data_IF_896457330400
#
_entry.id   IF_896457330400
#
_cell.length_a   1.000
_cell.length_b   1.000
_cell.length_c   1.000
_cell.angle_alpha   90.00
_cell.angle_beta   90.00
_cell.angle_gamma   90.00
#
_symmetry.space_group_name_H-M   'P 1'
#
loop_
_entity.id
_entity.type
_entity.pdbx_description
1 polymer ?
#
# COMPACT_ATOMS: atom_id res chain seq x y z
N UNK A 1 -26.78 20.52 -10.35
CA UNK A 1 -26.08 21.13 -10.39
C UNK A 1 -24.71 20.70 -9.64
N UNK A 2 -23.60 20.65 -10.66
CA UNK A 2 -22.32 19.79 -10.12
C UNK A 2 -21.61 21.07 -9.15
N UNK A 3 -20.89 20.18 -8.14
CA UNK A 3 -19.91 21.07 -7.07
C UNK A 3 -18.81 21.02 -8.15
N UNK A 4 -18.11 22.59 -8.51
CA UNK A 4 -17.15 22.27 -9.43
C UNK A 4 -15.40 21.84 -8.69
N UNK A 5 -15.60 21.44 -7.47
CA UNK A 5 -14.75 21.28 -6.23
C UNK A 5 -14.71 19.99 -6.42
N UNK A 6 -15.74 19.60 -6.16
CA UNK A 6 -15.82 17.59 -6.12
C UNK A 6 -15.81 17.47 -7.37
N UNK A 7 -16.23 17.54 -8.34
CA UNK A 7 -15.50 17.10 -10.00
C UNK A 7 -13.52 17.34 -10.10
N UNK A 8 -12.79 18.51 -9.61
CA UNK A 8 -11.76 18.83 -9.94
C UNK A 8 -10.86 17.77 -8.70
N UNK A 9 -12.01 17.53 -7.46
CA UNK A 9 -10.68 16.42 -6.83
C UNK A 9 -11.05 14.73 -7.37
N UNK A 10 -12.38 14.70 -8.12
CA UNK A 10 -12.50 13.22 -8.64
C UNK A 10 -11.72 13.28 -9.84
N UNK A 11 -11.90 13.88 -10.75
CA UNK A 11 -10.34 14.11 -11.84
C UNK A 11 -9.28 14.19 -11.68
N UNK A 12 -8.53 14.69 -10.57
CA UNK A 12 -7.34 14.74 -10.20
C UNK A 12 -6.69 13.25 -9.67
N UNK A 13 -7.78 12.79 -8.89
CA UNK A 13 -7.88 11.56 -8.39
C UNK A 13 -7.63 10.05 -9.27
N UNK A 14 -8.47 10.78 -10.28
CA UNK A 14 -8.26 9.64 -11.26
C UNK A 14 -6.99 9.99 -11.99
N UNK A 15 -6.43 10.77 -12.20
CA UNK A 15 -5.05 11.22 -12.66
C UNK A 15 -4.21 10.73 -11.75
N UNK A 16 -4.28 10.71 -10.46
CA UNK A 16 -3.31 9.93 -9.92
C UNK A 16 -3.16 8.69 -9.32
N UNK A 17 -4.37 8.14 -9.70
CA UNK A 17 -4.94 6.11 -9.53
C UNK A 17 -3.92 5.50 -10.92
N UNK A 18 -4.04 6.65 -12.05
CA UNK A 18 -3.47 6.17 -13.03
C UNK A 18 -1.80 6.24 -13.15
N UNK A 19 -1.57 7.45 -12.63
CA UNK A 19 0.05 7.51 -12.37
C UNK A 19 0.48 6.65 -11.57
N UNK A 20 0.03 6.74 -10.13
CA UNK A 20 0.51 5.31 -9.70
C UNK A 20 0.68 3.74 -10.06
N UNK A 21 -0.56 3.53 -10.78
CA UNK A 21 -0.69 2.53 -11.98
C UNK A 21 0.79 1.77 -12.39
N UNK A 22 0.98 3.52 -13.33
CA UNK A 22 2.48 3.42 -14.39
C UNK A 22 3.79 3.30 -13.49
N UNK A 23 3.92 4.38 -12.21
CA UNK A 23 5.16 4.06 -11.40
C UNK A 23 4.82 2.86 -11.29
N UNK A 24 3.82 1.98 -10.55
CA UNK A 24 3.92 0.33 -10.27
C UNK A 24 4.68 -0.13 -10.91
N UNK A 25 4.17 -0.29 -12.44
CA UNK A 25 4.79 -0.94 -13.43
C UNK A 25 6.04 -0.69 -13.91
N UNK A 26 6.51 0.68 -13.82
CA UNK A 26 8.10 1.21 -13.60
C UNK A 26 9.02 0.38 -13.04
N UNK A 27 8.67 -0.31 -11.98
CA UNK A 27 9.32 -0.38 -10.60
C UNK A 27 8.83 -1.91 -10.68
N UNK A 28 8.27 -2.60 -11.78
CA UNK A 28 8.14 -4.12 -12.09
C UNK A 28 9.42 -4.87 -11.45
N UNK A 29 9.56 -6.05 -10.69
CA UNK A 29 10.70 -6.87 -10.41
C UNK A 29 11.79 -6.28 -10.00
N UNK A 30 11.99 -5.02 -9.18
CA UNK A 30 12.67 -4.11 -9.34
C UNK A 30 13.31 -4.44 -7.25
N UNK A 31 14.19 -5.32 -7.41
CA UNK A 31 13.82 -6.09 -5.91
C UNK A 31 14.50 -4.74 -4.72
N UNK A 32 15.56 -3.71 -5.31
CA UNK A 32 15.80 -2.62 -4.22
C UNK A 32 15.47 -1.60 -4.26
N UNK A 33 14.17 -1.98 -4.77
CA UNK A 33 12.82 -0.66 -4.80
C UNK A 33 13.06 0.16 -3.18
N UNK A 34 13.21 1.21 -3.12
CA UNK A 34 13.03 2.10 -1.67
C UNK A 34 11.45 1.81 -1.41
N UNK A 35 11.74 1.96 0.09
CA UNK A 35 10.32 2.00 0.82
C UNK A 35 9.36 3.76 0.30
N UNK A 36 10.44 4.32 0.51
CA UNK A 36 9.42 5.68 0.06
C UNK A 36 8.79 5.40 -1.36
N UNK A 37 9.14 5.33 -1.71
CA UNK A 37 8.86 5.17 -3.47
C UNK A 37 7.73 3.90 -3.38
N UNK A 38 7.57 2.61 -2.92
CA UNK A 38 6.47 2.07 -2.55
C UNK A 38 5.50 2.61 -1.80
N UNK A 39 5.95 3.95 -0.75
CA UNK A 39 4.77 4.39 0.11
C UNK A 39 4.17 5.53 -1.20
N UNK A 40 5.04 5.89 -2.18
CA UNK A 40 4.40 6.85 -3.24
C UNK A 40 3.57 6.27 -4.07
N UNK A 41 4.23 5.16 -4.73
CA UNK A 41 2.99 4.39 -5.40
C UNK A 41 1.90 3.83 -4.52
N UNK A 42 1.83 3.30 -3.48
CA UNK A 42 0.59 3.00 -2.91
C UNK A 42 -0.28 4.36 -2.46
N UNK A 43 0.41 5.67 -2.06
CA UNK A 43 -0.82 6.50 -2.03
C UNK A 43 -1.00 7.52 -3.19
N UNK A 44 -0.28 7.51 -4.32
CA UNK A 44 -1.39 7.54 -5.67
C UNK A 44 -2.20 6.64 -5.91
N UNK A 45 -1.72 5.27 -6.02
CA UNK A 45 -2.81 3.97 -6.83
C UNK A 45 -3.61 3.87 -6.02
N UNK A 46 -3.96 3.70 -4.04
CA UNK A 46 -5.04 3.61 -3.44
C UNK A 46 -5.46 4.61 -2.44
N UNK A 47 -4.64 5.46 -1.65
CA UNK A 47 -4.65 6.70 -0.74
C UNK A 47 -5.50 7.67 -1.23
N UNK A 48 -5.62 7.95 -2.53
CA UNK A 48 -5.48 8.98 -3.10
C UNK A 48 -7.25 8.74 -3.27
N UNK A 49 -8.05 7.57 -3.66
CA UNK A 49 -9.32 7.80 -3.92
C UNK A 49 -9.86 7.63 -1.98
N UNK A 50 -9.29 7.17 -1.06
CA UNK A 50 -9.75 6.88 0.14
C UNK A 50 -10.10 8.67 0.72
N UNK A 51 -8.73 9.42 0.59
CA UNK A 51 -8.92 10.73 0.83
C UNK A 51 -9.69 11.67 -0.13
N UNK A 52 -10.00 11.47 -1.38
CA UNK A 52 -10.98 12.14 -2.11
C UNK A 52 -12.40 11.49 -1.74
N UNK A 53 -13.16 10.14 -0.76
CA UNK A 53 -13.97 10.00 -0.80
C UNK A 53 -14.61 10.73 0.63
N UNK A 54 -13.56 10.90 1.70
CA UNK A 54 -14.09 11.54 2.89
C UNK A 54 -13.79 12.99 3.06
N UNK A 55 -12.76 13.41 2.06
CA UNK A 55 -12.88 14.86 1.21
C UNK A 55 -14.48 15.27 0.76
N UNK A 56 -14.65 14.60 -0.52
CA UNK A 56 -16.25 14.45 -0.77
C UNK A 56 -17.00 14.64 0.30
N UNK A 57 -16.91 13.59 1.63
CA UNK A 57 -18.53 14.25 2.24
C UNK A 57 -17.96 15.32 3.11
N UNK A 58 -17.11 15.82 3.37
CA UNK A 58 -16.90 16.64 4.01
C UNK A 58 -17.21 18.17 3.42
N UNK A 59 -17.13 17.84 1.88
CA UNK A 59 -17.58 19.25 1.11
C UNK A 59 -19.27 18.89 1.04
N UNK A 60 -19.84 17.52 0.72
CA UNK A 60 -20.92 18.09 0.76
C UNK A 60 -21.88 18.40 2.05
N UNK A 61 -21.07 17.52 3.38
CA UNK A 61 -21.51 18.19 4.75
C UNK A 61 -21.45 19.79 5.13
N UNK A 62 -21.10 20.95 3.93
CA UNK A 62 -20.27 22.12 3.72
C UNK A 62 -19.66 22.50 5.41
N UNK A 63 -18.54 21.43 5.28
CA UNK A 63 -17.66 21.24 6.39
C UNK A 63 -16.58 22.86 6.13
N UNK A 64 -15.75 23.44 7.31
CA UNK A 64 -14.59 24.30 6.87
C UNK A 64 -13.94 23.40 6.27
N UNK A 65 -12.82 24.60 5.96
CA UNK A 65 -11.42 24.38 5.09
C UNK A 65 -10.51 23.29 5.78
N UNK A 66 -10.35 23.54 7.14
CA UNK A 66 -10.18 22.98 8.44
C UNK A 66 -10.84 21.24 8.88
N UNK A 67 -11.97 20.77 8.65
CA UNK A 67 -12.65 19.92 8.69
C UNK A 67 -12.29 19.00 7.14
N UNK A 68 -12.47 19.51 6.16
CA UNK A 68 -12.00 18.98 5.02
C UNK A 68 -10.19 18.55 5.06
N UNK A 69 -9.65 19.40 5.43
CA UNK A 69 -8.32 18.86 4.92
C UNK A 69 -7.96 18.34 6.46
N UNK A 70 -8.98 17.84 7.29
CA UNK A 70 -8.46 16.78 8.17
C UNK A 70 -9.14 15.07 7.67
N UNK A 71 -10.96 15.48 7.29
CA UNK A 71 -11.44 14.19 6.27
C UNK A 71 -10.04 13.77 5.35
N UNK A 72 -9.27 14.82 4.91
CA UNK A 72 -8.43 14.14 3.73
C UNK A 72 -7.56 13.44 4.15
N UNK A 73 -6.39 14.22 5.25
CA UNK A 73 -5.63 13.12 6.23
C UNK A 73 -5.94 12.42 6.53
N UNK A 74 -7.44 12.10 6.91
CA UNK A 74 -7.56 10.84 7.74
C UNK A 74 -8.07 9.52 6.47
N UNK A 75 -8.54 9.93 5.34
CA UNK A 75 -8.62 8.81 4.40
C UNK A 75 -7.66 8.71 3.40
N UNK A 76 -6.41 9.37 3.65
CA UNK A 76 -4.65 9.16 3.30
C UNK A 76 -4.34 8.16 3.92
N UNK A 77 -4.09 8.79 5.37
CA UNK A 77 -3.46 7.60 6.00
C UNK A 77 -4.09 5.96 6.55
N UNK A 78 -5.32 6.75 6.27
CA UNK A 78 -6.40 5.17 6.36
C UNK A 78 -6.22 4.26 5.21
N UNK A 79 -6.17 4.70 3.92
CA UNK A 79 -5.87 4.09 2.31
C UNK A 79 -4.63 3.49 2.48
N UNK A 80 -3.26 4.54 3.17
CA UNK A 80 -2.15 3.77 3.32
C UNK A 80 -2.01 2.69 4.21
N UNK A 81 -2.80 2.56 5.21
CA UNK A 81 -2.62 1.41 6.19
C UNK A 81 -3.28 0.31 5.46
N UNK A 82 -4.31 0.41 5.04
CA UNK A 82 -5.02 -0.98 3.84
C UNK A 82 -4.68 -1.33 2.99
N UNK A 83 -3.79 -0.45 2.07
CA UNK A 83 -2.95 -1.39 1.19
C UNK A 83 -1.62 -2.33 1.51
N UNK A 84 -1.31 -1.69 2.48
CA UNK A 84 0.33 -2.14 2.99
C UNK A 84 -0.21 -2.90 4.03
N UNK A 85 -1.39 -3.36 4.42
CA UNK A 85 -2.35 -4.42 5.51
C UNK A 85 -2.31 -5.64 3.82
N UNK A 86 -2.88 -5.49 3.26
CA UNK A 86 -3.71 -6.08 1.76
C UNK A 86 -2.17 -6.54 1.11
N UNK A 87 -0.63 -5.69 1.00
CA UNK A 87 0.10 -6.16 0.74
C UNK A 87 1.02 -7.14 1.62
N UNK A 88 0.70 -7.32 2.68
CA UNK A 88 1.05 -8.03 3.98
C UNK A 88 0.51 -9.44 4.10
N UNK A 89 -1.02 -9.42 4.41
CA UNK A 89 -1.90 -10.21 3.95
C UNK A 89 -1.66 -11.43 2.97
N UNK A 90 -0.78 -10.74 1.36
CA UNK A 90 -0.82 -11.98 0.44
C UNK A 90 0.42 -12.85 0.47
N UNK A 91 1.25 -12.51 1.74
CA UNK A 91 2.13 -13.34 2.21
C UNK A 91 1.65 -14.40 3.65
N UNK A 92 0.55 -14.12 4.23
CA UNK A 92 -0.07 -14.88 5.16
C UNK A 92 -1.29 -15.64 5.63
N UNK A 93 -0.46 -16.99 5.93
CA UNK A 93 -1.93 -17.40 6.04
C UNK A 93 -1.54 -19.11 4.89
N UNK A 94 -1.91 -20.63 5.66
CA UNK A 94 -1.88 -21.17 4.87
C UNK A 94 -3.32 -21.83 4.45
N UNK A 95 -4.40 -20.91 5.07
CA UNK A 95 -5.69 -20.95 5.17
C UNK A 95 -6.74 -21.02 3.82
N UNK A 96 -6.69 -21.74 2.91
CA UNK A 96 -8.29 -22.14 1.93
C UNK A 96 -9.20 -21.38 2.30
N UNK A 97 -9.49 -20.96 3.68
CA UNK A 97 -10.70 -20.27 4.32
C UNK A 97 -11.71 -19.54 2.99
N UNK A 98 -10.67 -18.58 3.03
CA UNK A 98 -10.98 -17.17 1.96
C UNK A 98 -11.36 -17.50 0.06
N UNK A 99 -10.27 -18.71 -0.27
CA UNK A 99 -10.61 -18.73 -1.74
C UNK A 99 -9.40 -17.94 -1.90
N UNK A 100 -8.13 -17.06 -1.72
CA UNK A 100 -7.39 -16.10 -2.01
C UNK A 100 -6.27 -17.19 -2.05
N UNK A 101 -5.63 -17.05 -3.52
CA UNK A 101 -4.33 -18.02 -3.43
C UNK A 101 -3.32 -16.63 -3.02
N UNK A 102 -2.42 -17.38 -2.31
CA UNK A 102 -1.48 -16.84 -1.36
C UNK A 102 -0.03 -16.59 -2.54
N UNK A 103 0.40 -15.18 -2.36
CA UNK A 103 1.60 -14.68 -3.13
C UNK A 103 1.15 -14.41 -4.70
N UNK A 104 0.03 -13.92 -4.88
CA UNK A 104 -0.42 -13.27 -6.28
C UNK A 104 0.49 -12.11 -6.22
N UNK A 105 0.81 -11.11 -5.59
CA UNK A 105 1.86 -10.11 -6.17
C UNK A 105 3.25 -10.28 -6.20
N UNK A 106 3.25 -11.64 -5.90
CA UNK A 106 5.12 -12.16 -5.79
C UNK A 106 4.80 -12.67 -7.44
N UNK A 107 3.73 -13.15 -7.60
CA UNK A 107 3.90 -13.81 -8.72
C UNK A 107 3.75 -12.87 -10.13
N UNK A 108 2.82 -12.29 -9.87
CA UNK A 108 2.80 -11.15 -10.75
C UNK A 108 4.02 -10.11 -11.15
N UNK A 109 5.11 -10.12 -9.67
CA UNK A 109 6.00 -9.34 -9.88
C UNK A 109 6.50 -8.11 -9.08
N UNK A 110 4.94 -8.03 -8.48
CA UNK A 110 5.07 -6.58 -7.61
C UNK A 110 5.76 -6.74 -6.60
N UNK A 111 6.84 -5.58 -6.27
CA UNK A 111 7.79 -5.49 -5.25
C UNK A 111 7.02 -4.54 -4.23
N UNK A 112 6.47 -5.53 -3.00
CA UNK A 112 5.48 -5.19 -2.32
C UNK A 112 6.07 -4.40 -0.39
N UNK A 113 5.80 -4.18 0.56
CA UNK A 113 6.83 -3.73 1.82
C UNK A 113 7.40 -4.63 1.94
N UNK A 114 6.59 -5.93 2.40
CA UNK A 114 7.59 -7.83 2.77
C UNK A 114 8.48 -7.82 2.08
N UNK A 115 9.03 -7.99 0.55
CA UNK A 115 9.92 -7.97 -0.14
C UNK A 115 11.15 -6.80 0.32
N UNK A 116 10.65 -5.82 0.45
CA UNK A 116 11.65 -4.72 1.01
C UNK A 116 12.33 -4.46 1.73
N UNK A 117 11.46 -5.31 2.96
CA UNK A 117 12.26 -5.37 4.14
C UNK A 117 13.33 -6.85 4.15
N UNK A 118 12.67 -7.61 3.55
CA UNK A 118 13.69 -8.88 3.42
C UNK A 118 14.87 -8.23 2.66
N UNK A 119 14.69 -7.35 1.68
CA UNK A 119 15.96 -7.11 1.12
C UNK A 119 16.49 -5.61 1.78
N UNK A 120 16.39 -4.60 2.81
CA UNK A 120 17.03 -4.20 3.73
C UNK A 120 17.72 -4.90 4.40
N UNK A 121 17.00 -5.90 5.45
CA UNK A 121 17.93 -6.97 6.59
C UNK A 121 18.32 -7.65 6.07
N UNK A 122 18.64 -8.26 4.23
CA UNK A 122 18.74 -10.00 4.36
C UNK A 122 20.63 -9.72 4.02
N UNK A 123 21.21 -10.50 4.20
CA UNK A 123 22.35 -11.15 3.28
C UNK A 123 22.86 -10.75 1.77
N UNK A 124 24.23 -10.75 1.79
CA UNK A 124 24.47 -10.08 0.12
C UNK A 124 23.77 -11.74 -0.54
N UNK A 125 23.69 -12.79 -0.28
CA UNK A 125 23.17 -14.12 -0.99
C UNK A 125 21.79 -14.04 -0.89
N UNK A 126 20.97 -13.05 0.21
CA UNK A 126 19.93 -13.35 -0.07
C UNK A 126 19.05 -12.47 -0.83
N UNK A 127 19.92 -10.64 -1.06
CA UNK A 127 19.61 -9.89 -1.70
C UNK A 127 19.97 -9.97 -3.48
N UNK A 128 20.94 -10.89 -3.72
CA UNK A 128 21.33 -11.69 -4.92
C UNK A 128 20.03 -12.51 -5.36
N UNK A 129 19.72 -13.40 -4.62
CA UNK A 129 18.72 -14.51 -4.92
C UNK A 129 17.49 -13.43 -5.29
N UNK A 130 17.00 -12.63 -4.22
CA UNK A 130 15.73 -11.92 -4.78
C UNK A 130 15.80 -11.36 -5.82
N UNK A 131 16.95 -10.31 -6.69
CA UNK A 131 17.43 -9.63 -8.01
C UNK A 131 17.04 -11.03 -8.60
N UNK A 132 17.46 -11.94 -8.76
CA UNK A 132 17.65 -13.21 -9.78
C UNK A 132 16.23 -13.44 -9.61
N UNK A 133 15.11 -13.90 -9.05
CA UNK A 133 13.84 -14.57 -8.54
C UNK A 133 13.04 -12.97 -9.26
N UNK A 134 12.75 -11.93 -8.81
CA UNK A 134 12.05 -10.74 -9.23
C UNK A 134 12.38 -10.87 -10.76
N UNK A 135 12.99 -10.42 -10.89
CA UNK A 135 13.85 -10.77 -12.70
C UNK A 135 13.34 -11.68 -13.40
N UNK A 136 12.72 -12.85 -12.91
CA UNK A 136 12.35 -14.28 -13.61
C UNK A 136 10.87 -13.60 -14.89
N UNK A 137 10.78 -14.03 -15.80
CA UNK A 137 9.58 -13.36 -16.42
C UNK A 137 8.18 -14.64 -15.83
N UNK A 138 8.80 -15.93 -15.47
CA UNK A 138 8.08 -16.62 -14.68
C UNK A 138 8.21 -17.49 -13.12
N UNK A 139 7.76 -17.20 -12.37
CA UNK A 139 8.14 -17.33 -10.86
C UNK A 139 7.18 -18.96 -10.57
N UNK A 140 7.76 -19.46 -10.19
CA UNK A 140 7.39 -21.09 -9.44
C UNK A 140 7.28 -21.35 -7.82
N UNK A 141 6.39 -21.70 -7.52
CA UNK A 141 6.17 -22.38 -6.24
C UNK A 141 7.56 -23.01 -5.39
N UNK A 142 8.39 -23.17 -5.93
CA UNK A 142 9.81 -22.98 -5.20
C UNK A 142 10.42 -21.59 -5.15
N UNK A 143 9.78 -21.10 -5.75
CA UNK A 143 10.87 -19.49 -5.73
C UNK A 143 10.41 -19.15 -4.89
N UNK A 144 8.33 -19.21 -4.56
CA UNK A 144 7.64 -18.94 -3.50
C UNK A 144 7.69 -19.04 -2.13
N UNK A 145 7.98 -20.57 -1.99
CA UNK A 145 8.30 -21.07 -1.11
C UNK A 145 10.06 -20.51 -0.31
N UNK A 146 10.77 -20.77 -1.48
CA UNK A 146 12.00 -19.96 -0.88
C UNK A 146 11.86 -18.36 -0.36
N UNK A 147 11.37 -17.64 -1.10
CA UNK A 147 10.89 -16.54 -0.75
C UNK A 147 10.18 -16.57 0.65
N UNK A 148 8.89 -16.82 0.99
CA UNK A 148 8.26 -17.03 1.80
C UNK A 148 9.12 -17.47 3.28
N UNK A 149 9.86 -17.86 3.08
CA UNK A 149 11.19 -18.68 4.09
C UNK A 149 12.01 -17.31 4.78
N UNK A 150 12.68 -16.71 3.82
CA UNK A 150 12.79 -15.55 4.00
C UNK A 150 11.90 -14.05 4.60
N UNK A 151 10.85 -13.78 3.89
CA UNK A 151 9.81 -13.43 4.89
C UNK A 151 9.81 -13.50 6.28
N UNK A 152 9.46 -14.49 6.15
CA UNK A 152 8.89 -15.24 7.79
C UNK A 152 10.59 -15.08 8.71
N UNK A 153 11.71 -15.48 7.92
CA UNK A 153 13.06 -15.36 8.92
C UNK A 153 13.50 -13.76 9.47
N UNK A 154 12.74 -12.81 8.60
CA UNK A 154 12.67 -11.14 8.64
C UNK A 154 11.85 -10.92 9.25
N UNK A 155 10.31 -11.61 9.46
CA UNK A 155 9.26 -11.31 10.33
C UNK A 155 8.81 -10.48 9.60
N UNK A 156 9.10 -10.15 8.06
CA UNK A 156 8.78 -9.04 7.21
C UNK A 156 7.45 -8.98 7.34
N UNK A 157 6.27 -9.09 7.43
CA UNK A 157 4.68 -9.39 6.98
C UNK A 157 4.08 -8.33 8.68
N UNK A 158 5.05 -9.12 9.90
CA UNK A 158 4.87 -8.39 11.33
C UNK A 158 5.20 -7.05 11.22
N UNK A 159 6.24 -6.77 10.21
CA UNK A 159 7.20 -5.35 10.48
C UNK A 159 6.28 -3.96 9.76
N UNK A 160 5.49 -4.93 8.33
CA UNK A 160 4.67 -4.84 7.34
C UNK A 160 3.49 -3.98 8.46
N UNK A 161 2.44 -4.94 8.83
CA UNK A 161 1.69 -4.31 9.90
C UNK A 161 2.15 -3.56 10.85
N UNK A 162 3.26 -3.42 11.41
CA UNK A 162 3.97 -2.41 12.16
C UNK A 162 3.44 -0.84 11.41
N UNK A 163 4.13 -0.99 10.20
CA UNK A 163 3.69 0.34 9.19
C UNK A 163 2.71 0.77 8.87
N UNK A 164 1.93 0.30 9.01
CA UNK A 164 0.20 0.06 8.70
C UNK A 164 -0.61 0.99 10.37
N UNK A 165 -0.26 0.05 11.23
CA UNK A 165 -0.64 0.48 12.54
C UNK A 165 -0.09 2.36 12.64
N UNK A 166 0.97 2.29 12.23
CA UNK A 166 1.87 3.92 12.13
C UNK A 166 1.08 4.87 11.65
N UNK A 167 0.42 4.48 10.49
CA UNK A 167 -0.78 5.43 9.45
C UNK A 167 -2.48 5.10 9.82
N UNK A 168 -2.73 4.08 10.99
CA UNK A 168 -3.66 3.67 11.56
C UNK A 168 -3.38 5.04 12.63
N UNK A 169 -2.40 4.80 13.32
CA UNK A 169 -2.20 6.50 14.27
C UNK A 169 -2.38 8.01 13.93
N UNK A 170 -2.00 8.13 12.82
CA UNK A 170 -2.26 9.16 12.15
C UNK A 170 -3.35 9.27 11.82
N UNK A 171 -4.15 8.36 10.90
CA UNK A 171 -5.57 8.73 10.98
C UNK A 171 -6.09 9.15 11.83
N UNK A 172 -6.04 8.50 12.98
CA UNK A 172 -6.96 8.49 13.78
C UNK A 172 -6.79 10.27 14.49
N UNK A 173 -5.32 10.41 14.89
CA UNK A 173 -5.21 11.80 14.99
C UNK A 173 -5.87 13.05 14.34
N UNK A 174 -5.31 12.69 13.08
CA UNK A 174 -6.49 13.57 11.85
C UNK A 174 -8.27 13.96 12.63
N UNK A 175 -8.62 13.17 13.17
CA UNK A 175 -9.99 13.39 13.74
C UNK A 175 -10.37 13.99 15.07
N UNK A 176 -9.15 14.27 15.91
CA UNK A 176 -9.23 14.90 16.90
C UNK A 176 -9.66 16.60 16.86
N UNK A 177 -9.67 17.27 16.33
CA UNK A 177 -10.43 18.50 16.10
C UNK A 177 -12.29 17.91 15.68
N UNK A 178 -12.79 17.36 15.65
CA UNK A 178 -13.67 16.63 15.91
C UNK A 178 -14.40 16.16 17.53
N UNK A 179 -15.72 16.89 17.53
CA UNK A 179 -16.16 16.84 19.11
C UNK A 179 -16.54 15.04 19.01
N UNK A 180 -16.68 14.73 20.27
CA UNK A 180 -17.04 13.07 20.70
C UNK A 180 -18.62 13.51 20.26
N UNK A 181 -18.86 12.31 19.61
CA UNK A 181 -20.38 12.33 19.09
C UNK A 181 -20.84 11.16 20.21
#
# INVERSE_FOLDING_TARGET
DGDLEILKLLSSTSAKIAQGEVLQLQHKGEADLLEDTYIDIINLKTASLFSAATKTGACLAGSSDKEKKALESYGRNLGLAFQIADDALDYYGKDKFFGKEIGKDFFEGKVTLPLIIVFQKGNDEERNYLVDVLQKEKRNEDDFSETLALINKYKAVTESLKRAEYFVNISYGALEIFEES
#
